data_IF_089044624715
#
_entry.id   IF_089044624715
#
_cell.length_a   1.000
_cell.length_b   1.000
_cell.length_c   1.000
_cell.angle_alpha   90.00
_cell.angle_beta   90.00
_cell.angle_gamma   90.00
#
_symmetry.space_group_name_H-M   'P 1'
#
loop_
_entity.id
_entity.type
_entity.pdbx_description
1 polymer ?
#
# COMPACT_ATOMS: atom_id res chain seq x y z
N UNK A 1 10.85 -9.13 -64.11
CA UNK A 1 11.02 -7.72 -62.91
C UNK A 1 9.81 -7.34 -61.97
N UNK A 2 8.94 -7.92 -60.69
CA UNK A 2 8.60 -6.92 -59.90
C UNK A 2 9.10 -6.52 -58.54
N UNK A 3 8.70 -5.64 -58.54
CA UNK A 3 8.53 -4.72 -57.73
C UNK A 3 9.13 -5.34 -55.93
N UNK A 4 10.47 -4.47 -55.58
CA UNK A 4 10.98 -4.33 -54.52
C UNK A 4 9.88 -3.22 -53.39
N UNK A 5 8.72 -3.52 -53.18
CA UNK A 5 7.89 -2.56 -52.47
C UNK A 5 8.65 -3.41 -51.21
N UNK A 6 8.63 -2.93 -49.52
CA UNK A 6 8.77 -3.46 -48.34
C UNK A 6 10.80 -3.28 -47.67
N UNK A 7 10.74 -2.00 -47.30
CA UNK A 7 11.83 -1.83 -46.16
C UNK A 7 11.34 -0.73 -45.40
N UNK A 8 10.00 -1.32 -44.72
CA UNK A 8 9.37 0.19 -43.75
C UNK A 8 8.60 -0.56 -43.21
N UNK A 9 8.99 -1.32 -42.27
CA UNK A 9 8.48 -2.21 -41.14
C UNK A 9 8.70 -2.37 -39.68
N UNK A 10 10.14 -2.37 -39.82
CA UNK A 10 10.93 -3.03 -38.43
C UNK A 10 11.15 -1.84 -37.54
N UNK A 11 10.46 -0.66 -37.04
CA UNK A 11 10.69 0.40 -36.34
C UNK A 11 9.72 0.25 -35.17
N UNK A 12 8.23 -0.49 -35.49
CA UNK A 12 7.82 -0.07 -33.94
C UNK A 12 6.95 -0.85 -33.33
N UNK A 13 7.45 -1.63 -32.56
CA UNK A 13 7.38 -2.88 -31.68
C UNK A 13 7.74 -2.80 -30.12
N UNK A 14 8.82 -1.93 -29.72
CA UNK A 14 9.14 -2.04 -28.25
C UNK A 14 8.97 -0.45 -27.69
N UNK A 15 8.09 -0.05 -28.02
CA UNK A 15 7.28 1.07 -26.66
C UNK A 15 6.59 0.84 -26.05
N UNK A 16 6.02 -0.63 -25.50
CA UNK A 16 5.07 -1.23 -24.97
C UNK A 16 5.15 -1.34 -23.37
N UNK A 17 4.59 -0.26 -22.91
CA UNK A 17 3.91 -0.77 -21.16
C UNK A 17 4.82 -0.88 -19.89
N UNK A 18 5.16 0.18 -19.58
CA UNK A 18 5.64 0.81 -18.07
C UNK A 18 4.54 1.91 -17.98
N UNK A 19 3.22 1.93 -18.01
CA UNK A 19 1.75 2.46 -17.37
C UNK A 19 2.47 2.05 -15.78
N UNK A 20 2.96 2.29 -15.59
CA UNK A 20 2.79 2.30 -13.70
C UNK A 20 1.49 3.59 -13.24
N UNK A 21 0.87 3.68 -12.88
CA UNK A 21 0.14 4.72 -12.92
C UNK A 21 0.62 5.61 -12.17
N UNK A 22 1.31 7.11 -13.02
CA UNK A 22 1.43 8.32 -12.68
C UNK A 22 0.93 8.94 -11.79
N UNK A 23 0.09 8.44 -10.95
CA UNK A 23 -0.60 8.98 -9.60
C UNK A 23 0.13 9.72 -9.04
N UNK A 24 -0.06 11.18 -9.36
CA UNK A 24 0.14 12.60 -9.13
C UNK A 24 1.20 13.10 -8.41
N UNK A 25 2.59 12.72 -8.57
CA UNK A 25 3.33 13.65 -7.94
C UNK A 25 3.24 15.21 -8.31
N UNK A 26 2.01 15.62 -7.87
CA UNK A 26 2.14 16.67 -7.38
C UNK A 26 3.03 16.86 -6.08
N UNK A 27 3.62 17.85 -5.82
CA UNK A 27 4.92 17.69 -4.95
C UNK A 27 3.78 17.71 -3.26
N UNK A 28 3.97 16.92 -2.90
CA UNK A 28 3.32 16.47 -1.52
C UNK A 28 4.12 17.73 -0.72
N UNK A 29 3.41 18.95 -0.48
CA UNK A 29 3.83 19.64 0.66
C UNK A 29 5.06 19.15 2.27
N UNK A 30 5.77 19.86 2.35
CA UNK A 30 6.73 19.22 3.31
C UNK A 30 5.88 19.33 4.70
N UNK A 31 4.62 19.66 5.33
CA UNK A 31 4.14 20.00 6.44
C UNK A 31 3.57 18.91 6.65
N UNK A 32 3.31 17.82 5.77
CA UNK A 32 2.39 17.09 6.01
C UNK A 32 2.79 15.60 4.97
N UNK A 33 2.67 14.40 5.15
CA UNK A 33 2.80 13.44 4.47
C UNK A 33 1.47 13.08 4.44
N UNK A 34 1.46 11.49 3.27
CA UNK A 34 -0.01 11.15 2.68
C UNK A 34 0.60 9.56 2.80
N UNK A 35 -0.94 9.17 3.80
CA UNK A 35 -0.83 7.74 4.68
C UNK A 35 -1.80 7.31 4.05
N UNK A 36 -1.59 6.32 3.31
CA UNK A 36 -2.68 4.94 2.74
C UNK A 36 -4.26 4.48 3.58
N UNK A 37 -4.99 5.07 3.47
CA UNK A 37 -6.46 4.58 3.81
C UNK A 37 -6.64 3.12 4.20
N UNK A 38 -5.75 2.32 3.06
CA UNK A 38 -6.02 0.99 3.35
C UNK A 38 -4.77 0.34 2.62
N UNK A 39 -4.30 -1.02 3.78
CA UNK A 39 -3.32 -1.59 2.90
C UNK A 39 -3.67 -3.18 2.41
N UNK A 40 -3.33 -3.67 1.78
CA UNK A 40 -3.70 -5.25 1.62
C UNK A 40 -2.36 -6.37 1.71
N UNK A 41 -1.78 -6.94 2.26
CA UNK A 41 -1.27 -7.61 2.04
C UNK A 41 -1.08 -8.72 1.31
N UNK A 42 -0.04 -8.88 0.40
CA UNK A 42 0.25 -10.11 -0.21
C UNK A 42 2.05 -10.28 -0.55
N UNK A 43 2.24 -11.20 -0.65
CA UNK A 43 3.41 -12.04 -0.96
C UNK A 43 3.29 -13.40 -1.77
N UNK A 44 4.69 -13.27 -2.82
CA UNK A 44 4.57 -14.14 -3.61
C UNK A 44 5.42 -15.61 -2.90
N UNK A 45 4.90 -16.86 -2.99
CA UNK A 45 5.67 -18.09 -2.22
C UNK A 45 6.21 -18.88 -3.21
N UNK A 46 7.35 -18.83 -3.96
CA UNK A 46 8.42 -19.27 -4.83
C UNK A 46 8.09 -21.06 -4.43
N UNK A 47 7.65 -21.39 -3.78
CA UNK A 47 7.59 -22.76 -3.77
C UNK A 47 6.72 -23.40 -4.58
N UNK A 48 5.25 -22.66 -4.29
CA UNK A 48 4.12 -22.94 -4.64
C UNK A 48 3.55 -21.82 -5.93
N UNK A 49 4.55 -21.22 -6.68
CA UNK A 49 4.47 -20.73 -7.51
C UNK A 49 3.26 -20.12 -8.21
N UNK A 50 2.94 -19.42 -6.36
CA UNK A 50 1.24 -18.52 -5.98
C UNK A 50 1.68 -17.66 -5.27
N UNK A 51 0.78 -16.35 -5.73
CA UNK A 51 0.32 -15.07 -4.51
C UNK A 51 -0.60 -16.07 -3.18
N UNK A 52 -0.11 -15.78 -2.33
CA UNK A 52 -0.54 -15.55 -1.07
C UNK A 52 -1.30 -14.00 -0.42
N UNK A 53 -2.45 -14.48 0.07
CA UNK A 53 -3.23 -13.24 -0.11
C UNK A 53 -3.23 -12.71 1.62
N UNK A 54 -2.40 -12.33 2.36
CA UNK A 54 -3.02 -11.91 3.60
C UNK A 54 -3.61 -10.83 4.23
N UNK A 55 -3.79 -10.57 5.63
CA UNK A 55 -4.81 -9.39 5.82
C UNK A 55 -4.87 -7.86 5.28
N UNK A 56 -6.05 -7.66 5.26
CA UNK A 56 -5.80 -6.05 4.64
C UNK A 56 -5.70 -5.53 5.82
N UNK A 57 -5.44 -4.13 6.01
CA UNK A 57 -5.82 -2.94 6.94
C UNK A 57 -6.49 -1.91 6.50
N UNK A 58 -7.35 -1.46 6.79
CA UNK A 58 -8.02 -0.02 6.91
C UNK A 58 -7.82 0.72 8.37
N UNK A 59 -7.70 1.88 7.51
CA UNK A 59 -7.87 3.01 8.58
C UNK A 59 -9.10 3.25 8.99
N UNK A 60 -9.66 3.64 10.22
CA UNK A 60 -11.41 4.02 10.31
C UNK A 60 -11.35 4.86 11.24
N UNK A 61 -10.21 5.62 11.77
CA UNK A 61 -10.34 6.90 12.17
C UNK A 61 -8.83 7.24 13.06
N UNK A 62 -8.91 9.02 12.37
CA UNK A 62 -7.92 9.49 12.93
C UNK A 62 -8.39 10.35 14.60
N UNK A 63 -7.77 10.24 15.51
CA UNK A 63 -8.14 10.87 16.78
C UNK A 63 -9.76 10.60 16.97
N UNK A 64 -10.27 9.50 17.01
CA UNK A 64 -11.45 9.27 16.72
C UNK A 64 -12.56 9.69 15.77
N UNK A 65 -12.28 10.53 15.21
CA UNK A 65 -13.08 11.08 13.79
C UNK A 65 -12.65 9.97 12.92
N UNK A 66 -13.93 10.14 11.70
CA UNK A 66 -14.07 9.21 10.12
C UNK A 66 -12.75 10.27 9.73
N UNK A 67 -11.94 9.51 8.95
CA UNK A 67 -10.45 10.41 8.27
C UNK A 67 -11.31 10.66 6.43
N UNK A 68 -10.71 11.83 6.69
CA UNK A 68 -11.00 12.19 5.16
C UNK A 68 -9.70 11.38 4.46
N UNK A 69 -10.54 10.75 3.34
CA UNK A 69 -9.67 9.84 2.44
C UNK A 69 -9.60 10.56 1.18
N UNK A 70 -8.50 10.96 0.37
CA UNK A 70 -8.61 11.74 -0.95
C UNK A 70 -8.64 10.75 -1.99
N UNK A 71 -9.27 11.15 -2.97
CA UNK A 71 -9.75 10.20 -4.52
C UNK A 71 -8.64 9.41 -4.71
N UNK A 72 -7.42 9.64 -4.23
CA UNK A 72 -6.04 8.67 -4.66
C UNK A 72 -6.18 8.01 -3.26
N UNK A 73 -6.81 7.47 -2.44
CA UNK A 73 -7.11 6.62 -1.60
C UNK A 73 -6.28 7.01 0.00
N UNK A 74 -5.40 8.09 0.25
CA UNK A 74 -4.69 8.68 1.14
C UNK A 74 -5.45 9.80 2.19
N UNK A 75 -4.77 9.91 3.06
CA UNK A 75 -5.18 10.40 4.57
C UNK A 75 -3.77 11.39 4.46
N UNK A 76 -4.13 12.81 4.93
CA UNK A 76 -3.25 13.68 5.04
C UNK A 76 -2.74 13.96 6.34
N UNK A 77 -1.92 13.56 6.69
CA UNK A 77 -1.45 13.69 8.36
C UNK A 77 -0.52 14.84 8.38
N UNK A 78 -0.53 15.76 9.09
CA UNK A 78 1.04 16.44 9.90
C UNK A 78 1.83 15.86 10.09
N UNK A 79 3.43 16.22 10.08
CA UNK A 79 4.29 15.76 10.15
C UNK A 79 4.76 16.25 11.72
N UNK A 80 5.44 15.71 12.53
CA UNK A 80 6.15 16.27 14.38
C UNK A 80 4.05 16.43 15.12
N UNK A 81 3.16 15.93 14.58
CA UNK A 81 1.83 15.90 15.42
C UNK A 81 1.46 14.59 15.71
N UNK A 82 1.60 14.67 16.99
CA UNK A 82 1.01 13.13 18.00
C UNK A 82 -0.55 13.13 17.33
N UNK A 83 -0.40 11.56 16.85
CA UNK A 83 -2.54 11.27 16.64
C UNK A 83 -2.49 9.82 17.16
N UNK A 84 -3.97 9.30 16.89
CA UNK A 84 -4.71 8.57 17.04
C UNK A 84 -4.99 7.81 16.20
N UNK A 85 -4.27 6.11 15.40
CA UNK A 85 -4.93 6.00 14.46
C UNK A 85 -5.72 4.53 14.90
N UNK A 86 -7.04 4.55 14.45
CA UNK A 86 -7.94 3.60 14.70
C UNK A 86 -7.45 3.05 13.52
N UNK A 87 -7.37 1.16 13.75
CA UNK A 87 -7.01 0.78 12.40
C UNK A 87 -8.12 -0.90 12.81
N UNK A 88 -9.01 -1.66 11.05
CA UNK A 88 -9.53 -2.42 11.46
C UNK A 88 -8.61 -3.65 9.96
N UNK A 89 -8.45 -4.61 10.84
CA UNK A 89 -7.49 -5.69 9.90
C UNK A 89 -8.66 -6.88 9.48
N UNK A 90 -9.25 -7.18 8.36
CA UNK A 90 -9.81 -8.22 7.99
C UNK A 90 -8.80 -9.37 7.53
N UNK A 91 -8.71 -10.69 7.68
CA UNK A 91 -8.12 -11.72 6.92
C UNK A 91 -9.18 -12.18 5.24
N UNK A 92 -8.04 -12.83 4.59
CA UNK A 92 -8.64 -12.99 3.26
C UNK A 92 -8.56 -14.58 2.93
N UNK A 93 -9.26 -15.13 1.85
CA UNK A 93 -9.74 -16.29 1.16
C UNK A 93 -8.57 -15.87 0.17
N UNK A 94 -7.76 -17.61 -0.10
CA UNK A 94 -7.02 -17.76 -1.58
C UNK A 94 -7.59 -16.87 -2.46
N UNK A 95 -8.27 -16.59 -2.76
CA UNK A 95 -9.13 -15.67 -3.77
C UNK A 95 -8.93 -14.61 -3.69
N UNK A 96 -8.65 -14.02 -2.66
CA UNK A 96 -8.71 -12.58 -1.99
C UNK A 96 -9.32 -11.68 -1.50
N UNK A 97 -11.02 -12.56 -1.38
CA UNK A 97 -12.02 -12.09 -0.99
C UNK A 97 -11.60 -11.80 0.81
N UNK A 98 -12.25 -11.20 1.50
CA UNK A 98 -11.98 -11.09 2.86
C UNK A 98 -13.07 -11.78 3.71
N UNK A 99 -12.64 -12.07 4.74
CA UNK A 99 -13.38 -13.56 5.83
C UNK A 99 -13.79 -12.77 7.07
N UNK A 100 -15.09 -12.42 6.90
CA UNK A 100 -15.63 -11.29 7.86
C UNK A 100 -15.52 -11.54 9.48
N UNK A 101 -15.52 -12.95 9.54
CA UNK A 101 -15.74 -13.72 11.16
C UNK A 101 -14.10 -13.50 11.46
N UNK A 102 -13.38 -12.69 10.56
CA UNK A 102 -11.68 -12.76 11.15
C UNK A 102 -11.24 -11.04 11.41
N UNK A 103 -12.34 -10.01 11.22
CA UNK A 103 -11.84 -8.75 11.64
C UNK A 103 -11.92 -8.16 12.83
N UNK A 104 -10.54 -7.53 13.15
CA UNK A 104 -10.05 -7.12 14.32
C UNK A 104 -9.59 -5.69 14.63
N UNK A 105 -9.47 -5.27 15.42
CA UNK A 105 -8.83 -3.65 15.62
C UNK A 105 -8.14 -3.67 16.01
N UNK A 106 -7.31 -2.51 16.16
CA UNK A 106 -5.99 -1.98 16.60
C UNK A 106 -5.46 -0.54 17.12
N UNK A 107 -4.97 0.09 17.60
CA UNK A 107 -4.62 0.99 17.92
C UNK A 107 -3.01 1.71 16.95
N UNK A 108 -2.59 2.51 16.20
CA UNK A 108 -0.95 2.86 15.85
C UNK A 108 -1.24 4.47 16.64
N UNK A 109 -0.08 4.15 17.25
CA UNK A 109 0.22 6.02 17.72
C UNK A 109 1.39 6.35 16.92
N UNK A 110 1.09 7.43 16.43
CA UNK A 110 2.17 8.31 16.02
C UNK A 110 2.41 9.11 16.83
N UNK A 111 3.94 9.69 16.79
CA UNK A 111 4.24 10.26 17.90
C UNK A 111 5.15 11.15 16.82
N UNK A 112 5.27 12.45 17.86
CA UNK A 112 6.31 13.51 16.99
C UNK A 112 7.07 13.33 16.15
N UNK A 113 8.16 12.13 16.45
CA UNK A 113 8.86 11.21 15.98
C UNK A 113 8.94 10.30 14.59
N UNK A 114 7.58 10.11 14.41
CA UNK A 114 7.45 9.25 13.53
C UNK A 114 7.44 10.04 12.35
N UNK A 115 6.73 11.09 11.86
CA UNK A 115 6.85 11.60 10.72
C UNK A 115 7.52 12.85 10.59
N UNK A 116 8.98 12.76 10.92
CA UNK A 116 9.87 13.50 11.05
C UNK A 116 10.01 14.59 9.78
N UNK A 117 9.67 14.43 8.48
CA UNK A 117 9.72 15.01 7.53
C UNK A 117 8.26 14.74 6.37
N UNK A 118 7.36 15.84 5.98
CA UNK A 118 6.61 15.57 4.92
C UNK A 118 7.06 15.04 3.54
N UNK A 119 6.37 15.24 2.21
CA UNK A 119 6.56 15.32 1.32
C UNK A 119 6.72 13.83 0.61
N UNK A 120 6.38 12.85 1.53
CA UNK A 120 6.49 11.40 0.97
C UNK A 120 5.08 10.75 1.65
N UNK A 121 4.82 9.50 0.36
CA UNK A 121 3.96 8.33 0.67
C UNK A 121 3.78 8.00 2.00
N UNK A 122 3.14 7.17 3.14
CA UNK A 122 3.27 6.08 3.83
C UNK A 122 2.06 5.11 3.95
N UNK A 123 2.43 4.02 4.10
CA UNK A 123 1.63 2.57 4.37
C UNK A 123 1.84 2.39 5.71
N UNK A 124 0.84 1.39 6.06
CA UNK A 124 0.36 0.59 7.10
C UNK A 124 0.24 -0.39 7.00
N UNK A 125 1.00 -1.70 7.65
CA UNK A 125 0.56 -3.01 7.13
C UNK A 125 -0.14 -3.37 8.10
N UNK A 126 -1.44 -4.27 7.60
CA UNK A 126 -1.53 -5.35 9.13
C UNK A 126 -0.89 -6.03 9.72
N UNK A 127 0.27 -6.22 9.11
CA UNK A 127 1.44 -7.37 9.77
C UNK A 127 2.76 -6.86 8.69
N UNK A 128 3.82 -8.04 9.55
CA UNK A 128 5.16 -7.91 8.63
C UNK A 128 4.87 -8.60 7.50
N UNK A 129 3.91 -9.22 7.39
CA UNK A 129 4.22 -10.76 6.14
C UNK A 129 3.07 -11.47 6.29
N UNK A 130 2.26 -12.29 5.31
CA UNK A 130 1.04 -12.32 4.84
C UNK A 130 1.08 -13.82 5.55
N UNK A 131 1.90 -14.80 5.43
CA UNK A 131 1.92 -16.09 6.19
C UNK A 131 1.86 -16.40 7.88
N UNK A 132 1.23 -16.77 8.42
CA UNK A 132 1.39 -16.74 9.97
C UNK A 132 0.80 -15.71 10.51
N UNK A 133 -0.17 -14.53 10.06
CA UNK A 133 0.15 -13.65 10.60
C UNK A 133 -1.41 -13.69 11.56
N UNK A 134 -1.16 -13.16 12.62
CA UNK A 134 -2.64 -13.53 13.66
C UNK A 134 -2.88 -12.48 14.32
N UNK A 135 -4.16 -11.74 14.05
CA UNK A 135 -4.50 -10.60 14.51
C UNK A 135 -4.04 -9.68 13.57
N UNK A 136 -3.89 -8.20 14.32
CA UNK A 136 -3.72 -6.87 13.39
C UNK A 136 -2.64 -5.85 14.20
N UNK A 137 -1.37 -6.34 14.12
CA UNK A 137 -0.18 -5.50 14.37
C UNK A 137 0.13 -4.56 12.89
N UNK A 138 -0.41 -3.28 13.21
CA UNK A 138 0.10 -2.42 12.83
C UNK A 138 1.59 -1.88 12.41
N UNK A 139 1.79 -2.15 11.10
CA UNK A 139 3.59 -1.92 10.90
C UNK A 139 3.15 -0.90 9.77
N UNK A 140 4.25 0.30 10.02
CA UNK A 140 4.55 1.14 9.27
C UNK A 140 5.19 1.29 8.35
N UNK A 141 5.86 1.48 7.02
CA UNK A 141 6.87 1.46 6.32
C UNK A 141 6.23 2.54 5.19
N UNK A 142 7.72 3.10 4.58
CA UNK A 142 7.60 3.95 3.66
C UNK A 142 7.30 3.68 2.13
N UNK A 143 6.98 2.33 1.66
CA UNK A 143 6.83 0.99 0.94
C UNK A 143 5.29 0.38 0.66
N UNK A 144 4.91 -0.31 -0.58
CA UNK A 144 3.20 -0.98 -0.30
C UNK A 144 4.01 -2.52 0.13
N UNK A 145 5.34 -2.80 0.25
CA UNK A 145 5.84 -3.51 0.51
C UNK A 145 6.22 -4.13 2.24
N UNK A 146 5.75 -4.19 2.76
CA UNK A 146 6.46 -4.84 4.17
C UNK A 146 8.01 -4.87 4.38
N UNK A 147 8.55 -4.27 4.90
CA UNK A 147 10.23 -4.39 5.44
C UNK A 147 10.34 -5.81 6.33
N UNK A 148 9.93 -6.76 5.58
CA UNK A 148 10.82 -8.34 6.44
C UNK A 148 12.08 -8.32 6.21
N UNK A 149 13.42 -8.73 6.80
CA UNK A 149 14.33 -9.27 6.76
C UNK A 149 13.52 -10.27 6.41
N UNK A 150 14.13 -11.27 5.35
CA UNK A 150 13.86 -12.41 5.04
C UNK A 150 15.21 -12.86 5.86
N UNK A 151 15.18 -13.43 6.27
CA UNK A 151 16.30 -14.44 6.91
C UNK A 151 16.38 -15.96 6.12
#
# INVERSE_FOLDING_TARGET
MPRILSFLSALLLLSGCQSLPSGTEGSIPSDRILLSAQHCLSEYIDDLDKVHFGPCLKIVSVDGETPTVTEDGFIALPVATPLSLGTSCVYRHADGTPIPATVTTATFEVTPKTFTSGGRRWYLHAHKQARGAIGCEPTLAPSVYPTVKTN
#
